data_IF_251548385935
#
_entry.id   IF_251548385935
#
_cell.length_a   1.000
_cell.length_b   1.000
_cell.length_c   1.000
_cell.angle_alpha   90.00
_cell.angle_beta   90.00
_cell.angle_gamma   90.00
#
_symmetry.space_group_name_H-M   'P 1'
#
loop_
_entity.id
_entity.type
_entity.pdbx_description
1 polymer ?
#
# COMPACT_ATOMS: atom_id res chain seq x y z
N UNK A 1 -65.40 -10.36 -66.65
CA UNK A 1 -63.97 -10.59 -67.06
C UNK A 1 -63.79 -11.26 -65.79
N UNK A 2 -64.32 -12.98 -66.33
CA UNK A 2 -63.93 -14.12 -65.28
C UNK A 2 -62.39 -14.23 -64.58
N UNK A 3 -61.86 -13.83 -63.46
CA UNK A 3 -60.67 -13.98 -63.27
C UNK A 3 -60.61 -15.55 -63.41
N UNK A 4 -59.42 -16.26 -63.87
CA UNK A 4 -58.93 -17.36 -64.26
C UNK A 4 -58.79 -18.08 -62.70
N UNK A 5 -58.98 -19.05 -62.87
CA UNK A 5 -58.76 -20.44 -61.34
C UNK A 5 -57.61 -20.06 -61.02
N UNK A 6 -56.44 -20.31 -61.74
CA UNK A 6 -55.06 -19.95 -61.63
C UNK A 6 -54.99 -19.04 -60.70
N UNK A 7 -55.38 -17.45 -61.50
CA UNK A 7 -54.61 -16.45 -60.96
C UNK A 7 -55.72 -16.05 -59.40
N UNK A 8 -56.52 -16.77 -59.46
CA UNK A 8 -57.24 -16.68 -57.75
C UNK A 8 -56.53 -17.27 -57.01
N UNK A 9 -56.11 -18.51 -57.40
CA UNK A 9 -55.15 -19.55 -55.71
C UNK A 9 -53.78 -18.86 -55.97
N UNK A 10 -53.20 -17.97 -56.84
CA UNK A 10 -52.34 -17.06 -56.83
C UNK A 10 -52.42 -15.96 -55.98
N UNK A 11 -53.34 -15.36 -56.32
CA UNK A 11 -53.71 -13.57 -55.14
C UNK A 11 -54.29 -14.72 -53.83
N UNK A 12 -54.64 -15.47 -53.56
CA UNK A 12 -55.38 -15.95 -52.30
C UNK A 12 -53.97 -16.63 -51.08
N UNK A 13 -52.87 -17.02 -51.87
CA UNK A 13 -51.77 -17.85 -51.71
C UNK A 13 -50.67 -16.39 -51.28
N UNK A 14 -50.72 -15.40 -52.05
CA UNK A 14 -50.03 -13.93 -51.99
C UNK A 14 -50.94 -13.38 -50.43
N UNK A 15 -52.31 -13.61 -50.76
CA UNK A 15 -52.92 -12.63 -49.25
C UNK A 15 -52.24 -13.51 -47.90
N UNK A 16 -52.37 -14.63 -48.15
CA UNK A 16 -52.19 -15.69 -47.25
C UNK A 16 -50.54 -14.95 -46.78
N UNK A 17 -49.31 -15.21 -47.16
CA UNK A 17 -48.19 -14.71 -47.13
C UNK A 17 -47.86 -13.41 -46.53
N UNK A 18 -49.17 -12.55 -47.04
CA UNK A 18 -48.97 -11.15 -46.43
C UNK A 18 -49.42 -10.90 -44.99
N UNK A 19 -50.77 -11.44 -44.89
CA UNK A 19 -51.53 -11.48 -43.85
C UNK A 19 -51.65 -12.69 -42.69
N UNK A 20 -50.97 -14.23 -43.07
CA UNK A 20 -50.93 -15.42 -42.36
C UNK A 20 -50.08 -15.86 -42.63
N UNK A 21 -48.58 -15.64 -42.91
CA UNK A 21 -47.73 -16.30 -43.33
C UNK A 21 -47.16 -17.79 -42.95
N UNK A 22 -47.55 -17.76 -41.94
CA UNK A 22 -47.23 -19.42 -41.22
C UNK A 22 -48.06 -20.47 -41.57
N UNK A 23 -49.40 -20.10 -42.24
CA UNK A 23 -49.88 -21.17 -42.73
C UNK A 23 -50.39 -20.89 -44.18
N UNK A 24 -49.74 -20.12 -44.77
CA UNK A 24 -49.84 -19.71 -46.12
C UNK A 24 -49.31 -21.08 -46.90
N UNK A 25 -50.00 -21.45 -47.81
CA UNK A 25 -50.02 -23.01 -48.32
C UNK A 25 -50.38 -22.83 -50.13
N UNK A 26 -49.73 -23.01 -51.10
CA UNK A 26 -50.18 -23.37 -52.48
C UNK A 26 -50.79 -24.09 -52.91
N UNK A 27 -51.89 -24.56 -52.77
CA UNK A 27 -52.84 -25.59 -53.73
C UNK A 27 -52.29 -26.15 -54.66
N UNK A 28 -50.59 -26.64 -55.04
CA UNK A 28 -50.58 -27.42 -56.45
C UNK A 28 -51.81 -28.09 -57.16
N UNK A 29 -52.04 -28.78 -56.42
CA UNK A 29 -53.04 -29.88 -56.99
C UNK A 29 -54.22 -29.60 -57.96
N UNK A 30 -54.48 -27.82 -57.74
CA UNK A 30 -55.54 -27.49 -58.52
C UNK A 30 -55.20 -26.51 -59.41
N UNK A 31 -54.01 -26.44 -59.75
CA UNK A 31 -53.31 -25.41 -60.90
C UNK A 31 -53.35 -26.62 -62.22
N UNK A 32 -52.95 -25.63 -63.76
CA UNK A 32 -53.20 -26.19 -64.33
C UNK A 32 -51.55 -26.04 -64.85
N UNK A 33 -51.17 -27.33 -65.74
CA UNK A 33 -49.82 -27.50 -66.23
C UNK A 33 -49.23 -26.38 -66.73
N UNK A 34 -49.83 -25.69 -67.87
CA UNK A 34 -49.23 -24.62 -68.17
C UNK A 34 -48.86 -23.39 -67.27
N UNK A 35 -48.63 -23.47 -65.79
CA UNK A 35 -48.58 -22.40 -64.94
C UNK A 35 -47.25 -22.98 -63.55
N UNK A 36 -46.98 -23.95 -64.04
CA UNK A 36 -46.09 -24.86 -63.71
C UNK A 36 -44.71 -24.12 -62.76
N UNK A 37 -43.84 -23.62 -63.86
CA UNK A 37 -42.61 -22.88 -63.37
C UNK A 37 -43.21 -21.75 -62.90
N UNK A 38 -44.27 -20.74 -63.13
CA UNK A 38 -45.02 -20.23 -62.48
C UNK A 38 -44.92 -20.37 -60.74
N UNK A 39 -45.74 -21.34 -60.79
CA UNK A 39 -46.16 -21.75 -58.92
C UNK A 39 -44.57 -22.02 -58.55
N UNK A 40 -43.98 -22.62 -59.17
CA UNK A 40 -42.19 -22.90 -58.42
C UNK A 40 -41.84 -21.65 -57.70
N UNK A 41 -41.80 -20.85 -58.93
CA UNK A 41 -41.35 -19.36 -58.31
C UNK A 41 -42.23 -18.64 -57.48
N UNK A 42 -43.76 -18.20 -57.37
CA UNK A 42 -43.97 -17.69 -56.48
C UNK A 42 -43.85 -18.83 -54.63
N UNK A 43 -44.42 -19.63 -55.09
CA UNK A 43 -43.50 -21.27 -53.83
C UNK A 43 -42.30 -20.50 -53.17
N UNK A 44 -40.69 -21.06 -53.88
CA UNK A 44 -39.78 -20.48 -53.52
C UNK A 44 -39.79 -18.86 -52.94
N UNK A 45 -40.77 -17.81 -53.51
CA UNK A 45 -40.65 -16.46 -52.90
C UNK A 45 -41.67 -16.67 -51.51
N UNK A 46 -42.27 -17.50 -51.89
CA UNK A 46 -43.11 -17.69 -50.32
C UNK A 46 -42.43 -18.20 -49.44
N UNK A 47 -41.68 -19.21 -49.25
CA UNK A 47 -40.32 -20.27 -48.28
C UNK A 47 -39.22 -18.61 -47.59
N UNK A 48 -39.10 -17.98 -49.25
CA UNK A 48 -37.86 -16.84 -48.71
C UNK A 48 -38.82 -15.71 -47.51
N UNK A 49 -39.95 -15.62 -47.86
CA UNK A 49 -40.86 -14.90 -47.13
C UNK A 49 -40.57 -15.05 -45.29
N UNK A 50 -41.01 -16.57 -45.59
CA UNK A 50 -41.40 -16.93 -44.05
C UNK A 50 -40.21 -17.18 -42.96
N UNK A 51 -39.12 -17.48 -44.02
CA UNK A 51 -37.74 -17.84 -43.57
C UNK A 51 -37.37 -16.36 -43.36
N UNK A 52 -37.57 -15.26 -43.89
CA UNK A 52 -36.79 -13.93 -43.36
C UNK A 52 -37.73 -13.42 -42.36
N UNK A 53 -39.06 -13.89 -42.24
CA UNK A 53 -40.22 -14.01 -41.32
C UNK A 53 -39.59 -14.14 -39.95
N UNK A 54 -39.05 -15.15 -39.57
CA UNK A 54 -38.36 -16.04 -38.63
C UNK A 54 -37.20 -15.55 -38.11
N UNK A 55 -36.34 -15.08 -38.83
CA UNK A 55 -35.08 -14.95 -38.51
C UNK A 55 -35.27 -13.35 -37.80
N UNK A 56 -35.87 -12.36 -38.62
CA UNK A 56 -36.43 -10.91 -38.20
C UNK A 56 -37.22 -11.12 -37.04
N UNK A 57 -38.11 -11.90 -36.42
CA UNK A 57 -39.02 -12.18 -35.27
C UNK A 57 -37.76 -12.76 -34.26
N UNK A 58 -36.90 -13.69 -34.09
CA UNK A 58 -36.14 -14.00 -33.80
C UNK A 58 -34.95 -12.93 -32.91
N UNK A 59 -34.65 -11.80 -34.06
CA UNK A 59 -33.89 -10.60 -34.07
C UNK A 59 -34.83 -9.71 -33.08
N UNK A 60 -36.02 -9.47 -33.20
CA UNK A 60 -37.06 -8.53 -32.42
C UNK A 60 -37.03 -8.86 -30.98
N UNK A 61 -36.94 -10.08 -31.11
CA UNK A 61 -36.56 -10.64 -29.26
C UNK A 61 -35.51 -10.83 -28.83
N UNK A 62 -34.45 -10.36 -29.81
CA UNK A 62 -33.09 -10.22 -29.56
C UNK A 62 -32.16 -11.32 -29.72
N UNK A 63 -32.61 -12.42 -29.88
CA UNK A 63 -32.13 -13.71 -30.73
C UNK A 63 -31.47 -13.14 -31.74
N UNK A 64 -30.14 -12.69 -32.02
CA UNK A 64 -29.69 -12.30 -33.12
C UNK A 64 -28.52 -13.66 -33.81
N UNK A 65 -28.67 -14.94 -33.12
CA UNK A 65 -27.95 -16.44 -33.88
C UNK A 65 -28.31 -17.28 -35.00
N UNK A 66 -30.03 -16.39 -34.99
CA UNK A 66 -30.19 -17.94 -35.72
C UNK A 66 -30.06 -17.36 -36.92
N UNK A 67 -29.95 -18.76 -37.74
CA UNK A 67 -29.35 -18.42 -39.22
C UNK A 67 -30.66 -18.80 -40.12
N UNK A 68 -30.19 -18.08 -41.56
CA UNK A 68 -31.46 -18.45 -42.39
C UNK A 68 -31.33 -19.76 -43.29
N UNK A 69 -32.93 -20.66 -43.33
CA UNK A 69 -32.65 -21.77 -43.62
C UNK A 69 -32.12 -22.23 -45.10
N UNK A 70 -32.58 -21.21 -45.99
CA UNK A 70 -32.48 -21.16 -47.61
C UNK A 70 -30.96 -20.25 -48.21
N UNK A 71 -30.56 -21.71 -48.58
CA UNK A 71 -29.20 -21.59 -49.45
C UNK A 71 -29.04 -20.01 -50.16
N UNK A 72 -29.45 -19.91 -51.09
CA UNK A 72 -29.56 -18.89 -51.98
C UNK A 72 -30.68 -17.89 -51.82
N UNK A 73 -30.77 -17.68 -50.78
CA UNK A 73 -31.60 -16.10 -50.43
C UNK A 73 -31.32 -14.99 -50.61
N UNK A 74 -31.14 -14.44 -51.77
CA UNK A 74 -30.61 -13.13 -52.20
C UNK A 74 -31.10 -12.21 -51.37
N UNK A 75 -32.31 -11.68 -50.62
CA UNK A 75 -32.95 -10.70 -50.33
C UNK A 75 -32.30 -10.95 -48.66
N UNK A 76 -31.99 -12.25 -48.21
CA UNK A 76 -31.82 -11.98 -46.86
C UNK A 76 -30.33 -11.13 -46.70
N UNK A 77 -29.53 -10.64 -47.70
CA UNK A 77 -28.52 -10.05 -47.75
C UNK A 77 -28.34 -8.64 -46.63
N UNK A 78 -29.22 -8.19 -46.74
CA UNK A 78 -29.51 -6.53 -46.14
C UNK A 78 -29.96 -7.01 -44.62
N UNK A 79 -30.61 -7.72 -44.19
CA UNK A 79 -31.12 -8.69 -42.78
C UNK A 79 -29.79 -9.40 -42.28
N UNK A 80 -28.76 -9.94 -43.21
CA UNK A 80 -27.43 -10.61 -42.80
C UNK A 80 -26.81 -9.68 -42.20
N UNK A 81 -26.28 -8.59 -42.97
CA UNK A 81 -25.68 -7.66 -42.74
C UNK A 81 -26.10 -6.72 -41.15
N UNK A 82 -27.20 -6.71 -41.25
CA UNK A 82 -28.06 -5.75 -39.74
C UNK A 82 -28.14 -6.84 -38.55
N UNK A 83 -27.57 -8.43 -38.86
CA UNK A 83 -27.84 -9.30 -37.68
C UNK A 83 -26.13 -9.70 -37.18
N UNK A 84 -25.53 -9.09 -38.62
CA UNK A 84 -23.76 -9.06 -38.25
C UNK A 84 -23.58 -7.89 -37.35
N UNK A 85 -23.89 -6.78 -37.94
CA UNK A 85 -23.70 -5.32 -37.17
C UNK A 85 -24.49 -5.42 -35.44
N UNK A 86 -25.11 -6.36 -34.97
CA UNK A 86 -26.08 -6.80 -33.72
C UNK A 86 -25.21 -7.37 -33.71
N UNK A 87 -24.27 -8.72 -33.86
CA UNK A 87 -23.71 -9.54 -33.45
C UNK A 87 -22.57 -9.10 -32.80
N UNK A 88 -21.80 -7.82 -33.54
CA UNK A 88 -20.78 -7.24 -33.47
C UNK A 88 -21.21 -6.01 -31.76
N UNK A 89 -21.85 -5.57 -32.16
CA UNK A 89 -22.53 -4.40 -30.99
C UNK A 89 -22.23 -4.97 -30.25
N UNK A 90 -23.42 -6.65 -29.58
CA UNK A 90 -23.64 -7.27 -28.33
C UNK A 90 -22.58 -7.53 -27.97
N UNK A 91 -20.91 -8.32 -29.07
CA UNK A 91 -19.69 -8.74 -28.43
C UNK A 91 -19.29 -7.38 -27.67
N UNK A 92 -19.09 -5.95 -28.74
CA UNK A 92 -18.29 -5.11 -28.06
C UNK A 92 -18.67 -4.26 -26.47
N UNK A 93 -20.20 -4.80 -26.75
CA UNK A 93 -20.56 -4.14 -25.29
C UNK A 93 -20.37 -5.56 -23.83
N UNK A 94 -20.15 -6.42 -24.20
CA UNK A 94 -19.40 -7.31 -23.03
C UNK A 94 -18.17 -7.15 -22.89
N UNK A 95 -17.38 -6.65 -24.04
CA UNK A 95 -16.35 -6.64 -23.78
C UNK A 95 -15.84 -5.28 -22.82
N UNK A 96 -16.75 -4.20 -23.47
CA UNK A 96 -16.68 -2.99 -22.34
C UNK A 96 -17.11 -3.50 -21.49
N UNK A 97 -18.20 -3.97 -20.48
CA UNK A 97 -18.85 -4.56 -19.38
C UNK A 97 -17.92 -5.12 -18.89
N UNK A 98 -16.80 -6.10 -19.32
CA UNK A 98 -15.86 -6.47 -18.78
C UNK A 98 -14.42 -5.96 -18.53
N UNK A 99 -14.65 -4.70 -19.15
CA UNK A 99 -13.43 -3.87 -18.63
C UNK A 99 -12.22 -3.19 -20.12
N UNK A 100 -12.78 -3.67 -20.80
CA UNK A 100 -12.14 -3.59 -22.04
C UNK A 100 -12.36 -2.99 -23.31
N UNK A 101 -12.01 -1.64 -22.73
CA UNK A 101 -12.20 -0.32 -23.74
C UNK A 101 -11.56 0.09 -24.87
N UNK A 102 -10.79 -0.74 -25.65
CA UNK A 102 -10.08 -0.66 -26.95
C UNK A 102 -10.79 -0.99 -27.78
N UNK A 103 -12.03 -1.47 -27.91
CA UNK A 103 -13.05 -2.17 -28.93
C UNK A 103 -13.91 -0.97 -29.22
N UNK A 104 -13.87 -0.80 -30.61
CA UNK A 104 -14.76 0.05 -30.77
C UNK A 104 -15.66 -0.64 -32.24
N UNK A 105 -17.56 0.28 -32.03
CA UNK A 105 -18.16 -0.31 -33.43
C UNK A 105 -17.92 0.79 -34.68
N UNK A 106 -18.19 -0.29 -35.50
CA UNK A 106 -17.84 0.33 -37.22
C UNK A 106 -19.35 0.13 -37.59
N UNK A 107 -19.86 1.17 -38.64
CA UNK A 107 -20.77 0.48 -39.16
C UNK A 107 -22.37 0.39 -39.22
N UNK A 108 -22.79 1.42 -38.02
CA UNK A 108 -24.04 1.61 -37.87
C UNK A 108 -23.69 3.67 -37.29
N UNK A 109 -23.79 4.18 -38.28
CA UNK A 109 -23.82 5.28 -38.79
C UNK A 109 -23.12 6.71 -37.36
N UNK A 110 -24.12 7.18 -37.18
CA UNK A 110 -23.83 7.84 -35.79
C UNK A 110 -24.16 7.49 -34.63
N UNK A 111 -24.87 6.39 -34.83
CA UNK A 111 -24.95 5.39 -33.33
C UNK A 111 -23.62 4.91 -33.20
N UNK A 112 -23.15 4.28 -33.75
CA UNK A 112 -21.44 3.79 -33.72
C UNK A 112 -20.25 4.99 -32.99
N UNK A 113 -20.61 6.20 -33.77
CA UNK A 113 -19.95 7.86 -33.14
C UNK A 113 -20.10 8.25 -31.36
N UNK A 114 -21.94 7.52 -31.24
CA UNK A 114 -21.67 8.21 -29.98
C UNK A 114 -21.62 7.22 -29.43
N UNK A 115 -21.76 6.28 -29.56
CA UNK A 115 -21.39 4.53 -28.74
C UNK A 115 -19.67 4.74 -28.34
N UNK A 116 -19.20 5.04 -29.16
CA UNK A 116 -17.62 4.78 -29.03
C UNK A 116 -16.92 5.90 -28.23
N UNK A 117 -18.10 7.29 -28.49
CA UNK A 117 -17.62 8.33 -27.50
C UNK A 117 -17.86 7.74 -25.94
N UNK A 118 -19.00 7.26 -25.77
CA UNK A 118 -19.58 6.62 -24.82
C UNK A 118 -18.53 5.45 -23.91
N UNK A 119 -17.62 5.04 -24.85
CA UNK A 119 -16.73 3.62 -24.70
C UNK A 119 -15.21 4.69 -24.02
N UNK A 120 -14.81 5.64 -24.63
CA UNK A 120 -14.09 6.54 -24.73
C UNK A 120 -13.84 7.84 -23.59
N UNK A 121 -15.15 7.92 -22.91
CA UNK A 121 -15.52 8.58 -21.79
C UNK A 121 -15.61 7.94 -20.50
N UNK A 122 -16.10 6.38 -20.67
CA UNK A 122 -15.80 5.68 -19.95
C UNK A 122 -14.09 5.00 -18.97
N UNK A 123 -13.81 5.13 -20.09
CA UNK A 123 -12.19 4.56 -20.37
C UNK A 123 -11.56 6.04 -19.57
N UNK A 124 -12.07 7.03 -20.26
CA UNK A 124 -11.14 8.10 -19.65
C UNK A 124 -11.63 8.29 -17.84
N UNK A 125 -12.62 7.86 -17.43
CA UNK A 125 -13.62 8.22 -16.02
C UNK A 125 -12.58 6.94 -15.46
N UNK A 126 -12.40 6.10 -15.90
CA UNK A 126 -11.51 4.91 -15.30
C UNK A 126 -10.63 5.53 -14.67
N UNK A 127 -9.75 5.47 -15.66
CA UNK A 127 -8.26 6.30 -15.66
C UNK A 127 -8.06 7.03 -14.36
N UNK A 128 -9.33 8.31 -14.67
CA UNK A 128 -9.08 9.52 -13.39
C UNK A 128 -9.39 9.07 -12.15
N UNK A 129 -10.21 8.15 -11.77
CA UNK A 129 -10.43 7.38 -10.73
C UNK A 129 -9.66 6.32 -10.19
N UNK A 130 -8.34 5.53 -11.09
CA UNK A 130 -7.60 4.93 -10.67
C UNK A 130 -6.46 6.24 -10.15
N UNK A 131 -6.27 6.84 -10.99
CA UNK A 131 -5.50 7.89 -10.41
C UNK A 131 -5.56 8.84 -9.23
N UNK A 132 -7.21 8.85 -8.76
CA UNK A 132 -7.57 9.58 -7.43
C UNK A 132 -7.93 8.92 -6.42
N UNK A 133 -7.87 7.32 -6.79
CA UNK A 133 -7.75 6.08 -5.89
C UNK A 133 -6.36 6.03 -5.35
N UNK A 134 -5.35 6.13 -6.11
CA UNK A 134 -4.05 5.86 -5.90
C UNK A 134 -3.13 7.33 -5.59
N UNK A 135 -3.65 8.23 -5.48
CA UNK A 135 -2.30 9.07 -5.30
C UNK A 135 -2.97 10.12 -4.10
N UNK A 136 -1.92 10.24 -3.37
CA UNK A 136 -2.08 11.28 -1.99
C UNK A 136 -2.38 12.74 -2.42
N UNK A 137 -3.69 13.47 -2.07
CA UNK A 137 -4.37 14.64 -2.82
C UNK A 137 -3.94 16.03 -1.88
N UNK A 138 -3.11 15.91 -1.05
CA UNK A 138 -1.90 16.46 -0.28
C UNK A 138 -0.55 16.92 -1.41
N UNK A 139 0.09 15.55 -1.64
CA UNK A 139 1.13 16.08 -2.17
C UNK A 139 0.95 15.34 -3.68
N UNK A 140 0.43 14.90 -3.82
CA UNK A 140 0.53 14.18 -4.97
C UNK A 140 1.08 12.99 -5.95
N UNK A 141 1.77 12.48 -4.88
CA UNK A 141 2.59 10.87 -4.80
C UNK A 141 1.79 9.99 -4.90
N UNK A 142 2.14 8.59 -4.95
CA UNK A 142 1.30 7.47 -4.78
C UNK A 142 0.92 7.45 -2.89
N UNK A 143 -0.31 6.61 -2.83
CA UNK A 143 -0.91 6.54 -1.37
C UNK A 143 -0.55 5.27 -1.28
N UNK A 144 -1.00 5.10 -0.11
CA UNK A 144 -0.76 3.67 1.19
C UNK A 144 -1.63 2.22 -0.10
N UNK A 145 -2.90 2.71 -1.04
CA UNK A 145 -3.19 1.47 -1.44
C UNK A 145 -2.43 1.19 -2.69
N UNK A 146 -1.79 2.00 -3.23
CA UNK A 146 -0.81 2.24 -4.48
C UNK A 146 0.11 1.51 -4.29
N UNK A 147 0.66 1.57 -2.95
CA UNK A 147 1.68 0.80 -2.17
C UNK A 147 1.98 -0.56 -2.03
N UNK A 148 0.66 -0.93 -1.64
CA UNK A 148 0.11 -2.20 -1.48
C UNK A 148 -0.46 -2.84 -2.59
N UNK A 149 -0.52 -2.61 -3.67
CA UNK A 149 -0.72 -3.05 -4.91
C UNK A 149 0.56 -3.16 -5.72
N UNK A 150 1.61 -2.73 -5.89
CA UNK A 150 2.66 -2.82 -6.14
C UNK A 150 3.72 -3.70 -4.78
N UNK A 151 3.77 -3.81 -4.08
CA UNK A 151 5.00 -4.30 -3.06
C UNK A 151 4.33 -5.60 -3.09
N UNK A 152 2.64 -6.09 -3.32
CA UNK A 152 1.81 -7.40 -3.63
C UNK A 152 2.53 -7.83 -5.17
N UNK A 153 2.63 -6.89 -6.28
CA UNK A 153 2.83 -7.88 -7.56
C UNK A 153 4.37 -7.90 -7.61
N UNK A 154 5.08 -7.09 -7.30
CA UNK A 154 6.62 -7.10 -6.46
C UNK A 154 7.08 -8.58 -6.31
N UNK A 155 6.08 -8.84 -5.12
CA UNK A 155 6.14 -10.17 -3.88
C UNK A 155 5.70 -11.78 -4.78
N UNK A 156 4.75 -11.37 -5.61
CA UNK A 156 3.86 -12.19 -6.30
C UNK A 156 5.24 -12.75 -7.35
N UNK A 157 5.70 -12.01 -8.26
CA UNK A 157 6.87 -12.19 -9.02
C UNK A 157 8.44 -12.49 -8.92
N UNK A 158 8.23 -12.51 -7.35
CA UNK A 158 9.83 -12.70 -7.04
C UNK A 158 10.85 -12.02 -7.35
N UNK A 159 10.22 -10.62 -7.65
CA UNK A 159 11.28 -9.61 -7.61
C UNK A 159 12.13 -8.86 -6.33
N UNK A 160 13.34 -8.68 -6.24
CA UNK A 160 14.00 -8.47 -5.39
C UNK A 160 13.72 -6.86 -5.27
N UNK A 161 13.87 -6.05 -4.22
CA UNK A 161 13.86 -4.87 -3.67
C UNK A 161 13.57 -4.44 -2.34
N UNK A 162 14.44 -3.43 -2.54
CA UNK A 162 14.05 -2.18 -1.11
C UNK A 162 13.18 -1.65 -0.55
N UNK A 163 13.13 -1.74 0.75
CA UNK A 163 11.86 -0.27 1.21
C UNK A 163 12.36 0.11 1.97
N UNK A 164 12.40 1.38 2.13
CA UNK A 164 12.69 2.34 2.56
C UNK A 164 11.31 3.02 3.34
N UNK A 165 11.60 3.34 4.97
CA UNK A 165 10.60 3.94 5.94
C UNK A 165 11.11 5.18 5.97
N UNK A 166 10.79 5.90 5.86
CA UNK A 166 10.59 7.58 6.23
C UNK A 166 9.70 8.33 6.65
N UNK A 167 9.92 8.96 7.97
CA UNK A 167 9.10 9.69 9.10
C UNK A 167 9.62 11.40 9.08
N UNK A 168 8.92 11.91 8.61
CA UNK A 168 9.25 13.61 9.03
C UNK A 168 9.17 13.74 10.47
N UNK A 169 10.72 14.13 10.55
CA UNK A 169 11.05 15.22 11.71
C UNK A 169 10.14 16.10 12.27
N UNK A 170 9.43 16.03 13.45
CA UNK A 170 8.81 17.35 14.14
C UNK A 170 7.92 18.01 13.45
N UNK A 171 7.14 17.41 12.82
CA UNK A 171 5.76 17.92 12.30
C UNK A 171 4.97 18.33 13.01
N UNK A 172 4.79 17.39 14.37
CA UNK A 172 3.90 18.51 14.99
C UNK A 172 4.36 19.35 15.53
N UNK A 173 5.50 19.58 15.69
CA UNK A 173 5.36 21.16 16.36
C UNK A 173 5.84 22.06 15.34
N UNK A 174 5.91 21.89 14.27
CA UNK A 174 5.57 22.62 13.18
C UNK A 174 4.02 23.22 13.15
N UNK A 175 2.93 21.95 13.36
CA UNK A 175 1.59 22.13 13.22
C UNK A 175 1.00 23.17 14.07
N UNK A 176 1.42 23.07 15.46
CA UNK A 176 1.23 23.48 16.92
C UNK A 176 1.49 24.88 16.45
N UNK A 177 3.08 25.24 15.99
CA UNK A 177 3.50 26.55 16.00
C UNK A 177 3.09 27.36 15.07
N UNK A 178 3.00 26.72 13.84
CA UNK A 178 2.69 27.62 12.76
C UNK A 178 1.79 26.92 11.92
N UNK A 179 0.48 26.58 12.60
CA UNK A 179 -0.55 25.62 11.79
C UNK A 179 -0.36 24.73 10.74
N UNK A 180 -1.82 23.89 10.65
CA UNK A 180 -1.52 22.78 9.14
C UNK A 180 -1.19 23.36 8.13
N UNK A 181 -1.18 24.42 7.24
CA UNK A 181 -0.68 24.90 6.51
C UNK A 181 1.07 25.06 6.90
N UNK A 182 1.13 25.86 7.44
CA UNK A 182 2.75 25.19 7.77
C UNK A 182 3.36 23.74 7.38
N UNK A 183 2.51 22.76 8.19
CA UNK A 183 2.80 21.39 7.96
C UNK A 183 2.50 20.99 6.85
N UNK A 184 1.58 21.32 6.09
CA UNK A 184 1.35 20.37 4.63
C UNK A 184 2.20 21.53 3.91
N UNK A 185 3.13 22.10 4.07
CA UNK A 185 4.08 23.10 3.51
C UNK A 185 5.48 22.49 3.84
N UNK A 186 5.64 21.78 4.86
CA UNK A 186 6.75 20.73 5.39
C UNK A 186 6.63 19.45 4.05
N UNK A 187 5.37 18.77 4.83
CA UNK A 187 5.50 17.75 4.00
C UNK A 187 5.84 17.62 2.64
N UNK A 188 5.10 18.86 2.01
CA UNK A 188 5.16 19.02 0.44
C UNK A 188 6.57 19.02 -0.12
N UNK A 189 7.23 19.74 0.99
CA UNK A 189 8.77 19.90 0.26
C UNK A 189 9.72 18.60 0.61
N UNK A 190 9.25 18.15 1.85
CA UNK A 190 9.83 16.53 1.89
C UNK A 190 9.71 15.62 0.65
N UNK A 191 8.24 15.85 0.41
CA UNK A 191 7.73 14.79 -1.20
C UNK A 191 8.66 15.42 -1.95
N UNK A 192 8.93 16.77 -2.02
CA UNK A 192 9.28 17.05 -3.58
C UNK A 192 10.95 17.12 -3.51
N UNK A 193 11.40 17.21 -2.59
CA UNK A 193 12.68 16.85 -2.36
C UNK A 193 13.52 15.23 -2.92
N UNK A 194 12.80 14.29 -2.17
CA UNK A 194 12.46 13.00 -1.83
C UNK A 194 12.76 13.25 -3.83
N UNK A 195 11.16 13.05 -4.15
CA UNK A 195 11.00 12.98 -5.82
C UNK A 195 11.73 13.27 -6.85
N UNK A 196 12.13 14.12 -6.51
CA UNK A 196 13.31 14.88 -7.59
C UNK A 196 14.74 14.16 -7.43
N UNK A 197 15.14 13.14 -6.81
CA UNK A 197 16.13 12.63 -6.06
C UNK A 197 16.24 10.64 -6.55
N UNK A 198 14.44 10.37 -7.03
CA UNK A 198 13.80 9.13 -7.63
C UNK A 198 15.18 8.74 -8.45
N UNK A 199 15.59 7.69 -8.70
CA UNK A 199 16.12 6.71 -10.07
C UNK A 199 14.24 6.10 -11.01
N UNK A 200 14.66 5.85 -11.67
CA UNK A 200 13.83 5.46 -12.50
C UNK A 200 13.05 4.22 -12.14
N UNK A 201 13.76 3.40 -11.38
CA UNK A 201 13.20 1.77 -10.95
C UNK A 201 12.77 2.35 -9.39
N UNK A 202 12.37 3.58 -9.06
CA UNK A 202 11.95 4.09 -7.09
C UNK A 202 10.76 4.60 -7.08
N UNK A 203 9.81 4.22 -6.30
CA UNK A 203 8.31 4.59 -6.38
C UNK A 203 8.49 5.30 -4.93
N UNK A 204 8.13 6.45 -4.81
CA UNK A 204 7.17 6.89 -3.71
C UNK A 204 6.20 7.19 -3.12
N UNK A 205 5.79 6.63 -2.15
CA UNK A 205 4.43 6.45 -1.34
C UNK A 205 4.55 7.04 -0.26
N UNK A 206 2.95 7.64 0.24
CA UNK A 206 2.75 8.42 1.53
C UNK A 206 1.81 7.43 2.16
N UNK A 207 2.10 7.19 2.80
CA UNK A 207 0.77 5.67 3.89
C UNK A 207 0.59 6.19 5.09
N UNK A 208 0.73 7.71 5.69
CA UNK A 208 0.34 8.55 6.77
C UNK A 208 0.38 9.58 6.68
N UNK A 209 0.12 10.46 8.08
CA UNK A 209 0.39 12.16 7.75
C UNK A 209 1.67 12.38 7.95
N UNK A 210 2.77 12.03 8.57
CA UNK A 210 4.30 12.02 8.30
C UNK A 210 5.07 10.92 7.63
N UNK A 211 4.24 9.66 7.19
CA UNK A 211 5.23 8.94 6.97
C UNK A 211 4.99 8.26 5.49
N UNK A 212 6.23 8.32 4.86
CA UNK A 212 6.40 7.76 3.58
C UNK A 212 7.23 6.40 3.22
N UNK A 213 7.04 6.23 2.09
CA UNK A 213 7.95 4.39 1.60
C UNK A 213 8.50 5.44 0.86
N UNK A 214 9.43 4.51 0.43
CA UNK A 214 10.52 4.21 -0.84
C UNK A 214 10.49 2.82 -1.72
N UNK A 215 10.38 2.70 -2.79
CA UNK A 215 10.41 0.97 -3.16
C UNK A 215 11.60 0.84 -4.05
N UNK A 216 12.54 0.59 -3.87
CA UNK A 216 13.76 0.50 -4.72
C UNK A 216 13.89 -0.94 -5.16
N UNK A 217 13.55 -1.04 -6.87
CA UNK A 217 13.86 -2.60 -7.43
C UNK A 217 15.03 -2.69 -8.07
N UNK A 218 16.24 -2.16 -7.88
CA UNK A 218 17.69 -1.99 -8.52
C UNK A 218 18.58 -1.64 -7.35
N UNK A 219 18.23 -0.85 -6.33
CA UNK A 219 19.06 -0.79 -5.00
C UNK A 219 19.39 -1.38 -4.31
N UNK A 220 19.80 -1.94 -3.44
CA UNK A 220 19.91 -2.76 -2.01
C UNK A 220 20.00 -1.48 -1.19
N UNK A 221 19.61 -1.82 0.06
CA UNK A 221 19.41 -0.76 1.44
C UNK A 221 20.47 -0.31 1.50
N UNK A 222 21.65 -0.53 1.69
CA UNK A 222 22.74 0.22 1.47
C UNK A 222 23.41 1.41 0.79
N UNK A 223 22.82 1.23 -0.28
CA UNK A 223 22.85 2.19 -1.30
C UNK A 223 21.98 3.25 -1.30
N UNK A 224 20.73 2.47 -1.13
CA UNK A 224 19.65 3.49 -1.06
C UNK A 224 20.00 4.52 0.40
N UNK A 225 20.31 3.86 1.81
CA UNK A 225 21.02 4.02 3.08
C UNK A 225 22.04 5.58 2.56
N UNK A 226 23.08 5.32 1.55
CA UNK A 226 23.72 6.36 1.66
C UNK A 226 23.68 7.53 0.97
N UNK A 227 23.00 7.22 -0.27
CA UNK A 227 21.82 7.92 -0.95
C UNK A 227 21.03 8.99 -0.55
N UNK A 228 20.16 8.66 0.38
CA UNK A 228 19.00 9.69 1.51
C UNK A 228 19.82 10.50 2.65
N UNK A 229 20.82 9.68 3.07
CA UNK A 229 22.50 10.57 4.06
C UNK A 229 22.15 11.95 3.22
N UNK A 230 22.95 11.95 1.91
CA UNK A 230 23.23 13.39 1.37
C UNK A 230 21.65 14.14 0.88
N UNK A 231 20.89 13.40 0.14
CA UNK A 231 19.77 14.28 0.43
C UNK A 231 19.18 14.67 1.60
N UNK A 232 18.80 14.02 2.84
CA UNK A 232 18.78 15.16 4.02
C UNK A 232 19.62 15.84 4.33
N UNK A 233 21.09 15.89 3.89
CA UNK A 233 21.80 16.55 4.45
C UNK A 233 21.20 18.28 3.49
N UNK A 234 21.43 17.80 1.85
CA UNK A 234 20.91 19.14 1.24
C UNK A 234 19.83 19.46 1.50
N UNK A 235 18.43 18.63 2.18
CA UNK A 235 17.24 19.15 2.29
C UNK A 235 17.41 20.17 3.41
N UNK A 236 18.13 19.91 4.67
CA UNK A 236 18.37 20.47 5.46
C UNK A 236 19.01 22.06 5.45
N UNK A 237 19.73 22.08 5.10
CA UNK A 237 20.54 23.45 4.64
C UNK A 237 19.45 24.36 3.41
N UNK A 238 18.46 23.69 2.54
CA UNK A 238 17.49 24.27 1.74
C UNK A 238 16.58 24.69 2.82
N UNK A 239 16.27 23.56 3.70
CA UNK A 239 15.19 24.29 4.74
C UNK A 239 15.27 25.57 5.49
N UNK A 240 16.96 25.52 5.93
CA UNK A 240 17.48 26.89 6.42
C UNK A 240 16.71 28.18 6.18
N UNK A 241 17.29 28.12 4.58
CA UNK A 241 17.05 29.33 4.07
C UNK A 241 15.41 29.44 3.59
N UNK A 242 14.09 28.57 3.79
CA UNK A 242 13.27 29.06 3.21
C UNK A 242 11.91 28.98 4.38
N UNK A 243 12.42 28.37 5.43
CA UNK A 243 11.58 28.92 6.61
C UNK A 243 12.13 29.02 7.89
N UNK A 244 11.09 29.34 8.45
CA UNK A 244 12.03 29.85 10.08
C UNK A 244 11.77 28.73 11.47
N UNK A 245 11.25 27.51 10.83
CA UNK A 245 11.54 26.31 11.92
C UNK A 245 12.57 24.92 11.18
N UNK A 246 13.12 24.10 11.94
CA UNK A 246 13.68 22.86 11.67
C UNK A 246 13.16 22.06 10.54
N UNK A 247 13.60 21.66 9.54
CA UNK A 247 13.01 20.55 8.66
C UNK A 247 13.98 19.43 8.65
N UNK A 248 13.59 18.17 8.87
CA UNK A 248 14.52 17.22 8.54
C UNK A 248 13.21 15.73 8.49
N UNK A 249 14.05 14.52 8.23
CA UNK A 249 13.49 13.41 8.27
C UNK A 249 14.69 12.14 8.24
N UNK A 250 13.40 11.07 8.79
CA UNK A 250 14.37 9.80 9.60
C UNK A 250 14.05 9.22 8.31
N UNK A 251 14.94 7.98 8.56
CA UNK A 251 14.40 7.03 7.79
C UNK A 251 15.20 5.49 7.88
N UNK A 252 14.85 4.38 7.39
CA UNK A 252 15.37 2.94 7.59
C UNK A 252 14.99 2.19 6.40
N UNK A 253 16.07 1.18 5.85
CA UNK A 253 16.27 0.65 4.55
C UNK A 253 16.75 -0.56 4.99
N UNK A 254 15.74 -2.01 4.28
CA UNK A 254 15.55 -2.93 4.14
C UNK A 254 15.77 -3.60 3.30
N UNK A 255 16.51 -4.82 2.94
CA UNK A 255 16.14 -5.47 1.17
C UNK A 255 14.91 -6.85 2.13
N UNK A 256 14.59 -6.73 0.55
CA UNK A 256 13.36 -8.03 0.71
C UNK A 256 14.13 -9.35 -0.25
N UNK A 257 14.63 -10.17 1.02
CA UNK A 257 14.71 -11.33 0.69
C UNK A 257 13.60 -12.87 0.62
N UNK A 258 12.64 -13.27 -0.29
CA UNK A 258 11.56 -14.04 0.06
C UNK A 258 12.72 -15.23 0.78
N UNK A 259 13.77 -15.89 0.65
CA UNK A 259 14.77 -16.95 1.59
C UNK A 259 14.58 -16.76 2.80
N UNK A 260 14.26 -15.34 3.20
CA UNK A 260 14.48 -15.55 4.74
C UNK A 260 12.93 -15.65 5.31
N UNK A 261 12.20 -16.25 4.72
CA UNK A 261 10.97 -16.84 4.83
C UNK A 261 10.08 -15.75 5.86
N UNK A 262 10.20 -14.55 6.09
CA UNK A 262 9.65 -13.44 6.58
C UNK A 262 8.52 -12.64 5.34
N UNK A 263 7.47 -12.20 6.04
CA UNK A 263 6.32 -11.59 5.68
C UNK A 263 6.49 -10.34 4.86
N UNK A 264 5.78 -9.94 4.05
CA UNK A 264 6.14 -8.14 3.92
C UNK A 264 5.66 -6.93 4.89
N UNK A 265 4.77 -7.71 6.37
CA UNK A 265 4.51 -6.48 7.18
C UNK A 265 5.97 -7.17 8.29
N UNK A 266 6.59 -7.81 8.23
CA UNK A 266 7.67 -8.35 8.91
C UNK A 266 8.90 -7.40 8.60
N UNK A 267 9.37 -7.24 6.84
CA UNK A 267 9.84 -6.24 6.84
C UNK A 267 9.69 -4.79 6.70
N UNK A 268 8.24 -4.73 6.66
CA UNK A 268 7.96 -2.89 7.19
C UNK A 268 8.25 -3.16 8.67
N UNK A 269 7.96 -3.23 8.92
CA UNK A 269 8.34 -3.75 10.64
C UNK A 269 9.99 -3.35 11.02
N UNK A 270 10.63 -4.22 10.21
CA UNK A 270 12.05 -3.64 10.43
C UNK A 270 12.70 -3.00 9.79
N UNK A 271 12.26 -2.45 8.52
CA UNK A 271 12.31 -0.74 8.54
C UNK A 271 11.99 0.11 8.94
N UNK A 272 11.19 0.24 9.49
CA UNK A 272 10.47 0.85 10.61
C UNK A 272 11.04 1.09 11.98
N UNK A 273 11.01 -0.05 12.20
CA UNK A 273 12.33 -0.09 13.79
C UNK A 273 13.81 0.71 13.47
N UNK A 274 14.48 0.01 11.99
CA UNK A 274 15.30 1.04 11.62
C UNK A 274 15.54 2.64 11.99
N UNK A 275 14.76 2.92 11.14
CA UNK A 275 13.71 4.22 11.42
C UNK A 275 13.95 5.09 12.32
N UNK A 276 13.21 4.47 13.29
CA UNK A 276 13.10 4.83 14.74
C UNK A 276 14.59 4.96 15.49
N UNK A 277 15.26 3.62 15.21
CA UNK A 277 16.76 3.83 15.50
C UNK A 277 17.46 5.32 14.62
N UNK A 278 17.31 5.80 13.82
CA UNK A 278 18.16 6.17 13.18
C UNK A 278 17.58 7.78 13.43
N UNK A 279 16.25 7.71 14.31
CA UNK A 279 15.55 9.22 14.44
C UNK A 279 16.04 9.51 15.87
N UNK A 280 16.75 8.02 16.88
CA UNK A 280 16.41 8.42 17.95
C UNK A 280 18.29 8.70 18.08
N UNK A 281 19.21 8.07 17.27
CA UNK A 281 20.31 8.71 17.39
C UNK A 281 20.26 10.25 17.13
N UNK A 282 19.70 10.63 15.74
CA UNK A 282 19.75 11.90 15.88
C UNK A 282 19.28 13.20 16.61
N UNK A 283 18.19 12.21 18.00
CA UNK A 283 17.82 13.47 18.90
C UNK A 283 19.09 13.61 19.81
N UNK A 284 19.83 12.18 20.00
CA UNK A 284 20.81 12.14 20.50
C UNK A 284 21.91 13.34 20.77
N UNK A 285 22.21 12.99 19.48
CA UNK A 285 23.05 13.98 18.85
C UNK A 285 23.09 15.32 18.78
N UNK A 286 21.54 15.89 18.70
CA UNK A 286 21.25 17.02 19.06
C UNK A 286 21.12 17.52 20.52
N UNK A 287 20.60 16.42 21.08
CA UNK A 287 20.80 17.02 22.64
C UNK A 287 21.99 17.16 23.47
N UNK A 288 23.34 16.68 22.41
CA UNK A 288 24.31 16.90 22.75
C UNK A 288 25.26 18.04 23.60
N UNK A 289 25.32 18.06 24.81
CA UNK A 289 26.28 19.30 25.37
C UNK A 289 27.42 19.57 24.58
N UNK A 290 26.86 21.22 24.47
CA UNK A 290 28.45 21.56 23.56
C UNK A 290 29.42 21.72 24.28
N UNK A 291 29.76 21.60 26.05
CA UNK A 291 30.63 21.71 26.69
C UNK A 291 31.47 20.71 26.98
N UNK A 292 32.72 20.28 26.76
CA UNK A 292 34.08 19.06 27.43
C UNK A 292 34.08 18.38 26.66
N UNK A 293 34.99 17.73 26.27
CA UNK A 293 35.75 16.75 25.59
C UNK A 293 35.37 15.79 26.48
N UNK A 294 35.12 15.45 27.83
CA UNK A 294 34.94 14.09 28.66
C UNK A 294 33.41 13.99 28.84
N UNK A 295 32.51 14.87 28.43
CA UNK A 295 30.66 14.38 28.82
C UNK A 295 30.29 13.70 27.43
N UNK A 296 29.81 12.59 27.62
CA UNK A 296 29.15 12.08 26.95
C UNK A 296 28.18 12.42 26.32
N UNK A 297 27.27 11.46 25.74
CA UNK A 297 25.90 11.84 24.98
C UNK A 297 24.63 12.17 25.96
N UNK A 298 25.01 11.04 27.52
CA UNK A 298 23.37 11.74 28.35
C UNK A 298 23.74 12.73 29.47
N UNK A 299 25.47 13.50 28.70
CA UNK A 299 25.61 14.71 29.54
C UNK A 299 26.27 14.19 31.06
N UNK A 300 27.16 13.25 30.45
CA UNK A 300 27.81 12.84 31.91
C UNK A 300 29.47 12.58 31.58
N UNK A 301 30.23 12.53 32.82
CA UNK A 301 31.82 12.11 32.53
C UNK A 301 32.06 10.29 31.99
N UNK A 302 32.14 10.33 30.79
CA UNK A 302 32.48 9.04 30.50
C UNK A 302 33.28 8.16 31.08
N UNK A 303 34.39 8.81 31.58
CA UNK A 303 35.66 7.93 32.31
C UNK A 303 34.68 7.12 33.77
N UNK A 304 33.99 7.82 34.46
CA UNK A 304 33.41 7.67 35.79
C UNK A 304 32.29 6.55 35.16
N UNK A 305 32.01 6.53 33.75
CA UNK A 305 30.63 5.42 33.83
C UNK A 305 31.32 3.95 33.04
N UNK A 306 32.52 4.51 32.16
CA UNK A 306 33.22 3.39 32.16
C UNK A 306 34.08 2.71 33.27
N UNK A 307 34.61 3.54 33.79
CA UNK A 307 35.59 2.88 35.12
C UNK A 307 34.31 1.60 35.75
N UNK A 308 32.77 2.20 36.37
CA UNK A 308 32.10 1.66 36.81
C UNK A 308 31.41 0.23 36.21
N UNK A 309 31.42 0.17 34.72
CA UNK A 309 30.94 -0.69 33.79
C UNK A 309 32.40 -1.61 33.91
N UNK A 310 33.47 -1.72 34.17
CA UNK A 310 34.45 -2.61 33.91
C UNK A 310 34.73 -3.03 35.35
N UNK A 311 34.04 -2.74 36.42
CA UNK A 311 34.40 -3.52 37.41
C UNK A 311 33.17 -4.09 38.49
N UNK A 312 32.08 -3.91 36.93
CA UNK A 312 31.03 -4.53 37.97
C UNK A 312 30.88 -5.96 37.00
N UNK A 313 31.20 -6.99 37.47
CA UNK A 313 31.03 -8.34 36.62
C UNK A 313 30.09 -8.87 37.31
N UNK A 314 29.19 -9.49 36.29
CA UNK A 314 27.67 -10.17 36.65
C UNK A 314 26.48 -9.47 37.10
N UNK A 315 26.84 -7.70 36.66
CA UNK A 315 26.19 -6.43 37.21
C UNK A 315 25.91 -6.11 35.57
N UNK A 316 24.74 -4.99 35.20
CA UNK A 316 24.90 -4.71 34.58
C UNK A 316 24.65 -3.05 34.84
N UNK A 317 25.28 -2.20 34.53
CA UNK A 317 25.55 -0.39 34.89
C UNK A 317 24.65 0.34 34.15
N UNK A 318 23.38 0.96 34.45
CA UNK A 318 22.82 2.43 33.56
C UNK A 318 22.99 3.69 34.01
N UNK A 319 22.91 4.19 33.26
CA UNK A 319 22.52 5.96 33.88
C UNK A 319 21.46 6.57 33.07
N UNK A 320 20.00 7.26 33.39
CA UNK A 320 19.48 8.46 32.71
C UNK A 320 19.47 9.59 33.16
N UNK A 321 19.69 10.32 32.33
CA UNK A 321 19.68 12.16 32.25
C UNK A 321 18.00 12.02 31.80
N UNK A 322 17.59 12.33 33.33
CA UNK A 322 15.88 12.55 33.42
C UNK A 322 15.40 13.65 32.97
N UNK A 323 16.54 14.70 32.24
CA UNK A 323 15.13 15.76 31.28
C UNK A 323 15.62 15.60 29.60
N UNK A 324 16.55 15.26 29.74
CA UNK A 324 16.79 14.92 27.71
C UNK A 324 16.06 13.47 27.75
N UNK A 325 15.56 12.70 28.77
CA UNK A 325 15.12 10.98 28.49
C UNK A 325 16.44 10.37 27.84
N UNK A 326 17.59 10.81 28.10
CA UNK A 326 18.60 10.10 26.91
C UNK A 326 19.24 8.96 28.44
N UNK A 327 19.71 7.57 28.02
CA UNK A 327 19.87 6.67 29.07
C UNK A 327 21.05 6.10 28.14
N UNK A 328 22.38 5.61 29.36
CA UNK A 328 23.70 4.89 28.47
C UNK A 328 23.40 3.88 29.51
N UNK A 329 23.68 2.50 28.90
CA UNK A 329 23.94 1.10 29.48
C UNK A 329 25.03 0.44 28.81
N UNK A 330 25.76 -0.61 29.90
CA UNK A 330 26.89 -0.94 29.63
C UNK A 330 27.17 -1.63 28.47
N UNK A 331 28.15 -2.01 27.57
CA UNK A 331 28.33 -2.83 26.77
C UNK A 331 28.01 -4.60 26.74
N UNK A 332 27.81 -5.06 27.81
CA UNK A 332 27.77 -5.82 28.18
C UNK A 332 26.18 -6.26 28.09
N UNK A 333 25.44 -5.01 29.02
CA UNK A 333 23.58 -5.34 28.83
C UNK A 333 23.38 -5.07 27.68
N UNK A 334 23.86 -4.22 26.95
CA UNK A 334 23.28 -4.21 25.24
C UNK A 334 23.65 -5.07 24.49
N UNK A 335 25.25 -6.49 24.60
CA UNK A 335 24.95 -7.58 24.24
C UNK A 335 24.10 -8.82 24.59
N UNK A 336 23.78 -8.77 25.60
CA UNK A 336 23.28 -9.95 26.63
C UNK A 336 21.92 -10.14 26.55
N UNK A 337 20.96 -8.61 26.53
CA UNK A 337 19.61 -8.42 26.38
C UNK A 337 19.29 -8.07 25.13
N UNK A 338 20.44 -7.60 24.17
CA UNK A 338 19.89 -7.23 22.64
C UNK A 338 19.50 -5.98 22.56
N UNK A 339 20.06 -5.10 23.52
CA UNK A 339 19.08 -4.09 23.59
C UNK A 339 19.93 -2.92 22.26
N UNK A 340 19.02 -1.95 21.28
CA UNK A 340 19.68 -1.13 20.25
C UNK A 340 21.00 -0.93 20.15
N UNK A 341 21.52 -0.31 21.33
CA UNK A 341 23.03 0.48 21.20
C UNK A 341 23.25 0.88 22.94
N UNK A 342 24.34 1.19 23.48
CA UNK A 342 24.97 1.46 24.34
C UNK A 342 24.37 3.20 24.97
N UNK A 343 23.76 4.32 24.16
CA UNK A 343 22.96 5.33 24.82
C UNK A 343 21.70 4.99 23.53
N UNK A 344 20.07 5.39 24.73
CA UNK A 344 19.51 4.78 23.91
C UNK A 344 18.38 6.05 24.57
N UNK A 345 17.32 6.53 23.38
CA UNK A 345 16.15 7.57 24.43
C UNK A 345 15.48 6.90 24.50
N UNK A 346 14.94 7.02 25.42
CA UNK A 346 13.59 6.74 26.20
C UNK A 346 13.62 5.40 26.47
N UNK A 347 15.29 5.05 27.06
CA UNK A 347 15.32 3.53 27.28
C UNK A 347 14.27 2.87 28.17
N UNK A 348 13.28 3.47 28.88
CA UNK A 348 12.86 2.65 29.86
C UNK A 348 11.35 1.64 28.91
N UNK A 349 10.85 2.34 27.90
CA UNK A 349 10.40 1.90 27.14
C UNK A 349 10.95 0.49 26.52
N UNK A 350 12.07 0.95 25.89
CA UNK A 350 12.65 -0.33 25.49
C UNK A 350 13.32 -1.57 26.59
N UNK A 351 13.64 -1.41 27.35
CA UNK A 351 13.63 -2.34 28.95
C UNK A 351 12.62 -3.13 29.12
N UNK A 352 10.87 -2.25 29.42
CA UNK A 352 10.02 -2.57 29.12
C UNK A 352 9.63 -3.99 28.03
N UNK A 353 9.37 -3.84 26.69
CA UNK A 353 10.15 -5.05 26.13
C UNK A 353 10.27 -5.89 26.08
N UNK A 354 11.47 -6.05 27.32
CA UNK A 354 12.43 -7.35 27.75
C UNK A 354 11.93 -7.80 29.08
N UNK A 355 10.93 -7.14 30.00
CA UNK A 355 10.44 -7.21 31.08
C UNK A 355 9.55 -8.43 31.26
N UNK A 356 8.98 -9.45 31.87
CA UNK A 356 8.41 -10.79 31.53
C UNK A 356 7.35 -9.93 32.20
N UNK A 357 5.64 -10.38 31.27
CA UNK A 357 4.19 -10.03 31.58
C UNK A 357 4.02 -9.53 32.43
N UNK A 358 3.72 -11.17 33.21
CA UNK A 358 3.57 -10.74 34.62
C UNK A 358 3.68 -10.08 35.83
N UNK A 359 5.07 -9.04 35.22
CA UNK A 359 6.60 -8.62 36.10
C UNK A 359 5.91 -6.94 35.59
N UNK A 360 5.21 -6.86 34.70
CA UNK A 360 5.24 -5.77 33.73
C UNK A 360 4.95 -4.60 34.68
N UNK A 361 3.57 -4.95 35.24
CA UNK A 361 2.81 -4.07 36.34
C UNK A 361 3.45 -3.54 37.68
N UNK A 362 4.18 -4.05 38.18
CA UNK A 362 4.21 -4.26 39.42
C UNK A 362 5.92 -3.12 39.45
N UNK A 363 6.77 -3.71 38.05
CA UNK A 363 7.56 -2.65 37.41
C UNK A 363 7.17 -1.35 37.09
N UNK A 364 6.27 -1.17 36.63
CA UNK A 364 5.93 0.29 36.19
C UNK A 364 5.72 1.27 37.40
N UNK A 365 4.58 0.54 38.07
CA UNK A 365 4.05 1.17 39.40
C UNK A 365 5.32 1.56 40.45
N UNK A 366 6.15 0.85 40.10
CA UNK A 366 7.53 1.42 41.49
C UNK A 366 8.46 2.49 40.61
N UNK A 367 8.32 1.84 39.27
CA UNK A 367 9.25 3.18 38.66
C UNK A 367 8.86 4.92 38.80
N UNK A 368 7.10 4.64 38.37
CA UNK A 368 6.61 5.76 38.57
C UNK A 368 6.41 6.06 40.33
N UNK A 369 6.60 5.96 41.27
CA UNK A 369 6.30 5.49 42.58
C UNK A 369 8.24 6.52 42.33
N UNK A 370 8.88 6.08 41.81
CA UNK A 370 10.30 6.20 42.20
C UNK A 370 10.41 8.01 41.55
N UNK A 371 10.26 7.86 39.91
CA UNK A 371 10.12 9.23 39.48
C UNK A 371 8.91 10.70 39.68
N UNK A 372 7.94 10.03 40.38
CA UNK A 372 6.97 11.09 41.31
C UNK A 372 7.71 11.76 42.59
N UNK A 373 8.66 10.98 43.44
CA UNK A 373 9.22 11.11 44.48
C UNK A 373 8.84 10.29 45.59
N UNK A 374 7.53 9.67 45.24
CA UNK A 374 6.81 9.19 46.50
C UNK A 374 7.67 7.74 47.08
N UNK A 375 8.92 7.14 45.92
CA UNK A 375 9.84 6.42 46.58
C UNK A 375 11.28 6.88 46.39
N UNK A 376 11.84 6.43 47.27
CA UNK A 376 13.53 7.31 47.31
C UNK A 376 14.19 6.15 45.85
N UNK A 377 14.29 5.07 45.85
CA UNK A 377 15.19 4.54 45.30
C UNK A 377 13.77 2.90 44.70
N UNK A 378 14.45 2.62 43.32
CA UNK A 378 13.86 1.32 42.35
C UNK A 378 15.35 0.11 42.87
N UNK A 379 13.59 -0.62 43.82
CA UNK A 379 14.60 -1.96 44.32
C UNK A 379 13.65 -2.91 44.22
N UNK A 380 13.76 -3.83 43.08
CA UNK A 380 12.50 -4.63 42.33
C UNK A 380 13.82 -5.68 41.69
N UNK A 381 12.92 -7.03 42.09
CA UNK A 381 13.56 -8.02 41.47
C UNK A 381 11.89 -8.70 40.58
N UNK A 382 12.39 -9.33 39.39
CA UNK A 382 11.88 -9.17 37.98
C UNK A 382 12.19 -9.81 36.83
N UNK A 383 11.71 -10.80 35.76
CA UNK A 383 11.91 -11.52 35.17
C UNK A 383 12.62 -10.54 33.77
N UNK A 384 13.73 -10.97 33.22
CA UNK A 384 14.05 -9.86 32.35
C UNK A 384 15.06 -10.51 31.35
N UNK A 385 13.87 -10.77 29.95
CA UNK A 385 14.69 -11.21 28.51
C UNK A 385 15.76 -11.12 27.56
N UNK A 386 16.43 -12.26 28.06
CA UNK A 386 18.26 -12.35 27.13
C UNK A 386 17.99 -12.27 25.60
N UNK A 387 18.80 -11.67 25.15
CA UNK A 387 19.09 -12.66 23.50
C UNK A 387 18.26 -13.82 22.96
N UNK A 388 18.58 -14.76 23.81
CA UNK A 388 18.49 -15.52 23.40
C UNK A 388 17.16 -16.37 23.44
N UNK A 389 16.37 -15.49 23.87
CA UNK A 389 14.99 -15.50 24.33
C UNK A 389 14.74 -16.05 25.53
N UNK A 390 15.56 -16.47 26.90
CA UNK A 390 15.31 -16.75 27.96
C UNK A 390 15.01 -15.88 28.57
N UNK A 391 14.14 -16.29 29.37
CA UNK A 391 13.85 -15.45 30.78
C UNK A 391 15.09 -15.70 32.18
N UNK A 392 16.07 -14.54 32.40
CA UNK A 392 16.50 -14.89 33.68
C UNK A 392 16.00 -13.99 34.90
N UNK A 393 16.12 -13.93 35.98
CA UNK A 393 15.62 -13.66 36.81
C UNK A 393 16.73 -12.25 37.79
N UNK A 394 16.10 -11.59 37.51
CA UNK A 394 17.38 -9.54 37.85
C UNK A 394 17.07 -9.09 38.66
N UNK A 395 17.56 -8.51 40.40
CA UNK A 395 17.37 -7.54 40.55
C UNK A 395 17.79 -6.28 40.38
N UNK A 396 17.12 -5.45 39.92
CA UNK A 396 17.45 -3.75 39.77
C UNK A 396 17.34 -3.31 41.25
N UNK A 397 18.46 -2.58 41.32
CA UNK A 397 18.66 -1.44 42.29
C UNK A 397 18.27 0.27 41.55
N UNK A 398 18.36 1.29 41.30
CA UNK A 398 18.39 2.36 41.26
C UNK A 398 17.74 3.61 42.03
N UNK A 399 18.63 4.76 41.59
CA UNK A 399 18.87 5.90 42.32
C UNK A 399 18.62 7.27 41.51
N UNK A 400 17.32 8.15 41.47
CA UNK A 400 17.51 9.25 41.92
C UNK A 400 18.83 10.17 42.40
N UNK A 401 19.61 10.81 41.62
CA UNK A 401 20.52 11.56 41.82
C UNK A 401 19.65 13.10 41.05
N UNK A 402 19.24 13.80 41.99
CA UNK A 402 18.59 15.44 41.93
C UNK A 402 19.51 16.44 41.76
N UNK A 403 19.60 16.99 41.07
CA UNK A 403 20.47 18.38 40.79
C UNK A 403 20.68 19.41 41.59
N UNK A 404 22.07 19.62 42.24
CA UNK A 404 22.13 20.74 43.22
C UNK A 404 21.62 22.44 42.84
N UNK A 405 21.51 22.17 41.36
CA UNK A 405 21.23 23.82 40.87
C UNK A 405 20.48 23.41 39.87
N UNK A 406 19.48 24.25 39.25
CA UNK A 406 19.03 24.40 38.24
C UNK A 406 19.56 24.31 36.89
N UNK A 407 21.09 24.04 37.03
CA UNK A 407 21.50 24.03 35.95
C UNK A 407 22.54 21.86 35.48
N UNK A 408 21.59 21.49 36.99
CA UNK A 408 22.31 20.10 37.15
C UNK A 408 21.35 19.46 36.68
N UNK A 409 21.22 18.50 35.70
CA UNK A 409 20.08 17.44 35.58
C UNK A 409 19.86 16.47 36.25
N UNK A 410 19.00 15.94 36.96
CA UNK A 410 18.14 14.72 37.44
C UNK A 410 18.87 13.49 36.67
N UNK A 411 19.34 12.76 37.40
CA UNK A 411 19.47 11.50 36.83
C UNK A 411 19.64 10.15 37.84
N UNK A 412 18.78 9.51 36.90
CA UNK A 412 18.52 7.66 37.37
C UNK A 412 19.50 7.05 36.71
N UNK A 413 20.20 6.59 37.96
CA UNK A 413 21.61 5.32 38.21
C UNK A 413 21.04 4.26 38.83
N UNK A 414 21.61 3.21 38.11
CA UNK A 414 20.96 2.06 38.41
C UNK A 414 21.78 0.94 37.74
N UNK A 415 21.70 0.10 38.74
CA UNK A 415 22.57 -1.55 38.18
C UNK A 415 21.65 -2.48 38.41
N UNK A 416 21.85 -3.93 37.70
CA UNK A 416 20.73 -4.87 37.36
C UNK A 416 21.65 -6.03 38.04
N UNK A 417 21.21 -6.82 38.71
CA UNK A 417 22.38 -8.24 38.89
C UNK A 417 21.67 -9.15 38.36
N UNK A 418 22.03 -10.37 37.93
CA UNK A 418 21.85 -11.28 37.85
C UNK A 418 21.39 -11.95 38.97
N UNK A 419 20.26 -12.75 39.67
CA UNK A 419 20.19 -13.58 40.91
C UNK A 419 19.90 -15.04 40.79
N UNK A 420 19.89 -15.64 39.01
CA UNK A 420 20.15 -17.31 39.42
C UNK A 420 21.11 -17.34 38.74
N UNK A 421 22.30 -16.68 39.58
CA UNK A 421 23.81 -17.15 39.72
C UNK A 421 24.36 -16.54 40.87
N UNK A 422 23.67 -17.12 42.19
CA UNK A 422 24.26 -17.01 43.43
C UNK A 422 25.63 -18.08 43.29
N UNK A 423 26.73 -17.34 43.50
CA UNK A 423 27.86 -18.00 43.37
C UNK A 423 27.75 -17.70 45.16
N UNK A 424 27.97 -19.56 45.31
CA UNK A 424 27.95 -19.57 47.08
C UNK A 424 29.59 -18.72 47.54
N UNK A 425 29.18 -17.34 48.01
CA UNK A 425 30.02 -17.02 49.16
C UNK A 425 30.05 -17.37 50.57
N UNK A 426 29.98 -18.64 50.70
CA UNK A 426 30.50 -19.45 51.37
C UNK A 426 32.03 -20.09 51.28
N UNK A 427 32.73 -19.35 52.44
CA UNK A 427 34.79 -19.92 52.48
C UNK A 427 35.48 -19.10 51.19
N UNK A 428 36.01 -17.63 51.74
CA UNK A 428 37.22 -17.68 52.17
C UNK A 428 37.40 -16.56 53.02
#
# INVERSE_FOLDING_TARGET
MMIDKDQELFLDYIKQLLYNTDEATLCRDELSDDVTQLADGIEYLGEVIKDEKIVLSKMAQGEVDEEFSISHNYLAAPVKSIQSNLKHLSWVAQRVAAGDYKQHVSSLGSFSDSFNEMIDQLSHYREKMEHISNTDVLTGIANRRAFNQMIKKLWDKDIPCAIVFIDIDGLKYVNDNYGHSGGNRYIKEVCQILKMNLKEDEFIFRIGGDELLILSKKEDAHICEERLLEIRLQFREEMKKKVPYPCDFSFGCVDIDKKENKTISEYLSLADKKMYHFKMQHYIDQRRPKYSNHIDKSGLDSRIFDAFSQTSINRYVYICNMETNVSRWSVQAVKDFDLPYEYMYDAGKIWEEHIHTDDCKEYEEDIEAVFSGKKECHDLTYRARLKNGKYIKCRCEGYVLRGRTAKEPNLFVGILTRVDEAVNYEER
#
